data_IF_698056822997
#
_entry.id   IF_698056822997
#
_cell.length_a   1.000
_cell.length_b   1.000
_cell.length_c   1.000
_cell.angle_alpha   90.00
_cell.angle_beta   90.00
_cell.angle_gamma   90.00
#
_symmetry.space_group_name_H-M   'P 1'
#
loop_
_entity.id
_entity.type
_entity.pdbx_description
1 polymer ?
#
# COMPACT_ATOMS: atom_id res chain seq x y z
N UNK A 1 2.05 47.75 -4.15
CA UNK A 1 3.63 47.49 -4.76
C UNK A 1 3.88 45.80 -4.32
N UNK A 2 3.91 45.65 -2.79
CA UNK A 2 4.06 44.58 -2.19
C UNK A 2 3.35 43.25 -3.19
N UNK A 3 2.50 43.03 -3.19
CA UNK A 3 1.39 42.12 -3.90
C UNK A 3 1.67 41.78 -5.37
N UNK A 4 1.88 42.62 -6.14
CA UNK A 4 2.68 42.65 -7.20
C UNK A 4 3.88 41.63 -7.57
N UNK A 5 4.81 42.29 -6.90
CA UNK A 5 6.18 41.86 -6.83
C UNK A 5 6.04 40.48 -6.30
N UNK A 6 5.65 40.07 -5.37
CA UNK A 6 4.96 38.97 -4.48
C UNK A 6 4.37 37.98 -5.88
N UNK A 7 3.14 38.37 -6.33
CA UNK A 7 2.80 37.60 -7.75
C UNK A 7 4.06 37.49 -8.69
N UNK A 8 4.98 38.38 -9.37
CA UNK A 8 5.98 37.91 -10.64
C UNK A 8 6.82 37.06 -9.56
N UNK A 9 6.99 37.46 -8.60
CA UNK A 9 7.94 36.39 -7.57
C UNK A 9 7.62 34.80 -7.79
N UNK A 10 6.43 34.85 -7.34
CA UNK A 10 5.85 33.22 -7.61
C UNK A 10 5.31 33.04 -8.67
N UNK A 11 5.07 33.84 -9.34
CA UNK A 11 4.68 33.03 -11.01
C UNK A 11 6.45 32.83 -11.99
N UNK A 12 7.71 33.33 -11.33
CA UNK A 12 8.88 33.31 -11.95
C UNK A 12 9.23 32.35 -11.67
N UNK A 13 9.10 32.06 -10.07
CA UNK A 13 9.61 30.87 -9.33
C UNK A 13 9.04 29.60 -10.14
N UNK A 14 7.62 29.18 -10.46
CA UNK A 14 6.61 28.47 -10.93
C UNK A 14 7.35 28.41 -13.06
N UNK A 15 8.05 29.33 -13.37
CA UNK A 15 8.23 29.96 -14.73
C UNK A 15 9.79 28.94 -14.92
N UNK A 16 10.30 29.00 -13.62
CA UNK A 16 12.03 28.19 -13.64
C UNK A 16 11.65 26.95 -13.44
N UNK A 17 10.96 26.56 -12.36
CA UNK A 17 10.44 25.27 -12.08
C UNK A 17 10.38 24.62 -13.52
N UNK A 18 9.51 25.09 -14.42
CA UNK A 18 8.94 24.55 -15.64
C UNK A 18 9.81 24.55 -16.95
N UNK A 19 10.58 25.52 -16.76
CA UNK A 19 11.97 25.80 -17.93
C UNK A 19 12.88 24.27 -17.31
N UNK A 20 12.85 24.25 -15.74
CA UNK A 20 14.09 23.45 -15.33
C UNK A 20 14.14 22.24 -15.70
N UNK A 21 12.26 21.73 -15.54
CA UNK A 21 11.56 20.57 -16.08
C UNK A 21 12.67 20.22 -17.78
N UNK A 22 11.97 21.60 -18.85
CA UNK A 22 11.89 21.38 -20.03
C UNK A 22 13.27 21.22 -20.17
N UNK A 23 14.83 21.87 -19.45
CA UNK A 23 15.86 21.84 -19.68
C UNK A 23 16.64 20.07 -19.63
N UNK A 24 15.81 19.67 -18.69
CA UNK A 24 16.68 18.25 -18.65
C UNK A 24 16.35 17.06 -19.50
N UNK A 25 15.54 17.35 -20.67
CA UNK A 25 14.59 16.50 -21.68
C UNK A 25 16.21 16.41 -22.87
N UNK A 26 16.76 17.02 -22.92
CA UNK A 26 17.95 17.36 -23.60
C UNK A 26 19.55 16.92 -22.61
N UNK A 27 20.03 15.48 -22.90
CA UNK A 27 21.39 15.18 -22.36
C UNK A 27 21.56 15.01 -21.29
N UNK A 28 20.91 14.19 -20.24
CA UNK A 28 21.92 13.12 -19.29
C UNK A 28 22.38 11.62 -19.69
N UNK A 29 23.38 11.60 -19.56
CA UNK A 29 23.99 10.17 -19.17
C UNK A 29 23.83 9.60 -18.14
N UNK A 30 23.21 8.16 -17.59
CA UNK A 30 23.92 7.61 -15.78
C UNK A 30 23.82 8.56 -14.61
N UNK A 31 22.21 8.73 -14.59
CA UNK A 31 22.05 8.32 -12.67
C UNK A 31 20.28 9.01 -12.77
N UNK A 32 19.84 8.25 -12.40
CA UNK A 32 18.44 8.43 -12.22
C UNK A 32 17.35 9.81 -12.53
N UNK A 33 17.52 10.04 -13.78
CA UNK A 33 16.51 10.56 -13.83
C UNK A 33 14.97 10.51 -14.19
N UNK A 34 14.63 9.48 -13.41
CA UNK A 34 13.16 8.87 -13.41
C UNK A 34 11.85 10.01 -12.70
N UNK A 35 10.64 9.97 -13.18
CA UNK A 35 9.45 10.85 -12.90
C UNK A 35 9.53 11.64 -11.33
N UNK A 36 10.33 11.28 -10.40
CA UNK A 36 10.40 11.52 -9.10
C UNK A 36 10.51 12.61 -8.73
N UNK A 37 10.55 13.84 -9.87
CA UNK A 37 10.87 15.36 -9.28
C UNK A 37 9.25 16.10 -9.23
N UNK A 38 8.13 15.48 -9.72
CA UNK A 38 6.80 15.81 -9.64
C UNK A 38 6.39 15.37 -8.66
N UNK A 39 6.27 14.13 -7.63
CA UNK A 39 5.36 13.76 -6.77
C UNK A 39 6.62 14.62 -5.44
N UNK A 40 6.01 15.73 -4.44
CA UNK A 40 6.61 16.19 -3.17
C UNK A 40 6.88 14.78 -2.30
N UNK A 41 8.03 15.06 -1.36
CA UNK A 41 8.40 14.09 0.21
C UNK A 41 7.34 13.14 -0.18
N UNK A 42 6.08 13.86 0.32
CA UNK A 42 4.59 13.16 0.52
C UNK A 42 3.96 12.04 -0.37
N UNK A 43 4.47 12.10 -1.67
CA UNK A 43 4.05 11.56 -2.59
C UNK A 43 5.13 10.58 -3.17
N UNK A 44 6.45 10.46 -2.70
CA UNK A 44 7.17 9.89 -3.01
C UNK A 44 6.81 8.48 -2.20
N UNK A 45 7.36 7.34 -2.93
CA UNK A 45 6.96 5.70 -2.83
C UNK A 45 5.46 5.36 -2.53
N UNK A 46 4.54 7.00 -2.51
CA UNK A 46 3.28 6.51 -2.89
C UNK A 46 3.13 5.36 -4.03
N UNK A 47 2.28 4.21 -3.90
CA UNK A 47 1.61 3.39 -5.05
C UNK A 47 -0.22 3.61 -4.84
N UNK A 48 -0.06 4.03 -3.95
CA UNK A 48 -1.77 4.33 -3.48
C UNK A 48 -2.30 5.38 -2.94
N UNK A 49 -3.06 6.42 -3.19
CA UNK A 49 -3.65 7.57 -2.52
C UNK A 49 -5.12 7.76 -3.09
N UNK A 50 -6.08 8.01 -1.85
CA UNK A 50 -7.44 8.32 -1.63
C UNK A 50 -7.92 9.23 -0.81
N UNK A 51 -8.62 10.76 -1.40
CA UNK A 51 -8.98 11.69 -0.29
C UNK A 51 -10.18 10.96 0.10
N UNK A 52 -11.14 10.44 -0.78
CA UNK A 52 -12.54 9.26 -0.13
C UNK A 52 -11.77 8.00 0.67
N UNK A 53 -11.63 7.39 -0.26
CA UNK A 53 -11.57 5.73 0.47
C UNK A 53 -10.64 4.91 -0.90
N UNK A 54 -9.58 4.02 -0.17
CA UNK A 54 -9.10 2.77 -1.82
C UNK A 54 -9.99 1.25 -0.77
N UNK A 55 -10.39 0.56 -1.90
CA UNK A 55 -10.84 -0.96 -1.62
C UNK A 55 -10.29 -2.00 -2.21
N UNK A 56 -9.45 -2.53 -1.79
CA UNK A 56 -9.17 -4.32 -2.24
C UNK A 56 -8.75 -5.53 -2.08
N UNK A 57 -9.77 -6.53 -2.48
CA UNK A 57 -10.07 -7.78 -2.53
C UNK A 57 -9.91 -8.34 -3.65
N UNK A 58 -10.35 -10.07 -3.35
CA UNK A 58 -9.38 -10.53 -2.21
C UNK A 58 -8.70 -12.18 -2.70
N UNK A 59 -7.91 -11.98 -3.63
CA UNK A 59 -7.34 -11.14 -4.24
C UNK A 59 -6.52 -9.87 -4.28
N UNK A 60 -4.99 -9.64 -4.64
CA UNK A 60 -4.49 -8.48 -4.61
C UNK A 60 -2.86 -8.24 -3.73
N UNK A 61 -2.04 -7.26 -4.03
CA UNK A 61 -0.82 -6.87 -2.93
C UNK A 61 -0.34 -6.17 -3.64
N UNK A 62 0.11 -4.99 -2.53
CA UNK A 62 0.87 -4.12 -2.88
C UNK A 62 2.35 -3.53 -2.72
N UNK A 63 3.16 -3.06 -3.71
CA UNK A 63 4.37 -2.78 -3.37
C UNK A 63 4.54 -1.66 -3.28
N UNK A 64 4.15 -0.98 -2.08
CA UNK A 64 4.70 0.56 -1.52
C UNK A 64 3.60 0.57 -0.83
N UNK A 65 3.96 2.63 -0.28
CA UNK A 65 2.88 3.03 0.31
C UNK A 65 1.11 3.43 0.17
N UNK A 66 0.64 2.57 1.10
CA UNK A 66 -1.07 3.08 0.89
C UNK A 66 -1.71 4.16 1.95
N UNK A 67 -2.26 5.30 1.19
CA UNK A 67 -2.69 6.41 2.38
C UNK A 67 -3.85 6.61 1.66
N UNK A 68 -4.82 6.99 2.92
CA UNK A 68 -6.31 7.55 2.47
C UNK A 68 -6.78 8.22 3.85
N UNK A 69 -7.09 9.43 3.62
CA UNK A 69 -7.98 10.52 4.63
C UNK A 69 -8.73 9.87 5.28
N UNK A 70 -9.46 9.13 5.09
CA UNK A 70 -10.55 8.21 5.64
C UNK A 70 -9.98 7.15 6.33
N UNK A 71 -9.93 5.59 5.68
CA UNK A 71 -9.87 4.02 6.05
C UNK A 71 -8.28 3.87 5.81
N UNK A 72 -7.72 2.73 5.48
CA UNK A 72 -8.16 2.05 4.56
C UNK A 72 -7.09 0.67 4.47
N UNK A 73 -8.26 -0.91 4.39
CA UNK A 73 -8.55 -1.11 3.50
C UNK A 73 -7.40 -1.78 2.60
N UNK A 74 -7.29 -3.48 2.01
CA UNK A 74 -8.35 -4.75 2.60
C UNK A 74 -7.16 -6.25 2.68
N UNK A 75 -8.34 -7.07 3.17
CA UNK A 75 -7.79 -8.45 3.12
C UNK A 75 -8.20 -8.89 2.04
N UNK A 76 -7.24 -9.40 1.34
CA UNK A 76 -6.97 -9.30 -0.19
C UNK A 76 -6.32 -10.90 -0.65
N UNK A 77 -6.28 -11.81 0.31
CA UNK A 77 -5.20 -12.70 0.27
C UNK A 77 -3.81 -12.08 0.76
N UNK A 78 -3.83 -10.91 0.08
CA UNK A 78 -2.97 -9.58 0.24
C UNK A 78 -1.77 -9.50 1.42
N UNK A 79 -0.92 -9.14 0.84
CA UNK A 79 -0.26 -8.34 1.68
C UNK A 79 0.35 -7.00 1.83
N UNK A 80 1.51 -6.15 2.04
CA UNK A 80 1.24 -4.84 1.47
C UNK A 80 2.84 -4.47 2.07
N UNK A 81 3.82 -4.57 1.05
CA UNK A 81 5.21 -3.81 1.20
C UNK A 81 5.01 -2.25 1.23
N UNK A 82 5.46 -1.99 2.41
CA UNK A 82 5.20 -0.44 3.04
C UNK A 82 4.33 -0.15 3.73
N UNK A 83 4.26 1.32 3.95
CA UNK A 83 3.32 1.66 5.06
C UNK A 83 1.67 1.66 4.85
N UNK A 84 0.74 1.43 5.95
CA UNK A 84 -0.48 1.54 5.82
C UNK A 84 -0.66 3.34 7.00
N UNK A 85 -1.45 4.18 6.33
CA UNK A 85 -1.77 5.20 6.96
C UNK A 85 -3.30 5.46 6.61
N UNK A 86 -3.83 5.68 7.97
CA UNK A 86 -5.45 5.64 7.69
C UNK A 86 -5.87 7.24 8.64
N UNK A 87 -6.76 8.14 8.02
CA UNK A 87 -7.31 9.19 8.79
C UNK A 87 -8.52 9.25 9.93
N UNK A 88 -8.52 7.68 9.83
CA UNK A 88 -9.72 7.24 11.00
C UNK A 88 -9.37 5.86 10.83
N UNK A 89 -9.32 4.62 10.35
CA UNK A 89 -9.37 3.32 10.48
C UNK A 89 -8.83 2.73 9.67
N UNK A 90 -8.15 1.20 10.29
CA UNK A 90 -8.37 -0.16 9.34
C UNK A 90 -6.97 -0.72 9.39
N UNK A 91 -6.82 -2.22 9.01
CA UNK A 91 -5.94 -2.09 7.54
C UNK A 91 -5.51 -3.71 8.30
N UNK A 92 -4.98 -4.68 7.59
CA UNK A 92 -6.27 -5.48 7.13
C UNK A 92 -5.75 -7.04 6.98
N UNK A 93 -6.80 -8.08 7.60
CA UNK A 93 -6.55 -9.34 7.77
C UNK A 93 -6.92 -9.98 6.31
N UNK A 94 -6.27 -9.96 5.59
CA UNK A 94 -6.05 -10.52 4.17
C UNK A 94 -6.37 -12.36 4.19
N UNK A 95 -4.56 -13.15 4.14
CA UNK A 95 -4.17 -14.17 4.49
C UNK A 95 -2.53 -14.36 5.21
N UNK A 96 -2.24 -12.67 5.61
CA UNK A 96 -1.96 -11.34 5.59
C UNK A 96 -0.96 -11.02 5.89
N UNK A 97 -0.36 -9.84 5.42
CA UNK A 97 0.76 -8.83 5.87
C UNK A 97 0.79 -7.52 6.07
N UNK A 98 1.39 -7.23 6.30
CA UNK A 98 2.14 -5.67 5.95
C UNK A 98 3.65 -5.52 6.58
N UNK A 99 4.69 -5.22 5.87
CA UNK A 99 5.71 -4.88 6.24
C UNK A 99 6.52 -3.23 5.93
N UNK A 100 6.12 -3.09 7.24
CA UNK A 100 6.09 -1.52 7.74
C UNK A 100 5.10 -1.26 8.73
N UNK A 101 5.22 0.04 8.90
CA UNK A 101 3.58 0.34 9.98
C UNK A 101 2.76 0.30 9.20
N UNK A 102 1.78 0.07 10.34
CA UNK A 102 0.33 0.19 10.35
C UNK A 102 0.00 1.48 10.87
N UNK A 103 -0.91 2.54 10.78
CA UNK A 103 -0.48 3.89 11.49
C UNK A 103 -2.40 3.92 11.40
N UNK A 104 -2.95 4.99 12.23
CA UNK A 104 -4.55 4.93 12.37
C UNK A 104 -5.07 5.76 13.37
N UNK A 105 -5.67 7.23 12.67
CA UNK A 105 -6.16 8.12 14.17
C UNK A 105 -7.12 7.03 15.07
N UNK A 106 -7.46 6.18 14.83
CA UNK A 106 -8.70 5.61 16.03
C UNK A 106 -8.61 4.21 15.92
N UNK A 107 -8.68 3.59 15.11
CA UNK A 107 -8.95 2.02 15.01
C UNK A 107 -8.05 1.44 13.82
N UNK A 108 -6.90 0.53 14.85
CA UNK A 108 -5.96 -0.65 13.90
C UNK A 108 -6.96 -1.90 14.09
N UNK A 109 -7.24 -2.20 13.34
CA UNK A 109 -8.07 -3.41 13.58
C UNK A 109 -6.65 -4.86 12.03
N UNK A 110 -5.98 -5.37 12.37
CA UNK A 110 -6.58 -7.04 11.52
C UNK A 110 -4.95 -8.12 11.93
N UNK A 111 -5.81 -9.12 12.65
CA UNK A 111 -4.91 -10.25 11.58
C UNK A 111 -6.69 -10.99 10.58
N UNK A 112 -6.11 -11.57 9.57
CA UNK A 112 -6.03 -13.10 9.41
C UNK A 112 -4.76 -14.08 8.82
N UNK A 113 -4.77 -15.08 9.27
CA UNK A 113 -3.16 -15.35 9.18
C UNK A 113 -2.17 -14.64 8.91
N UNK A 114 -2.22 -13.48 10.07
CA UNK A 114 -1.18 -12.18 10.01
C UNK A 114 -0.01 -12.28 10.77
N UNK A 115 0.59 -11.24 9.90
CA UNK A 115 1.82 -11.06 10.61
C UNK A 115 2.16 -9.50 9.86
N UNK A 116 2.72 -8.76 10.90
CA UNK A 116 3.73 -7.10 10.75
C UNK A 116 4.85 -6.84 10.87
N UNK A 117 5.62 -6.68 10.30
CA UNK A 117 7.07 -6.09 10.67
C UNK A 117 7.25 -4.64 10.84
N UNK A 118 6.61 -4.64 12.26
CA UNK A 118 6.87 -2.86 12.49
C UNK A 118 6.25 -2.40 13.51
N UNK A 119 5.37 -1.09 13.70
CA UNK A 119 4.59 -1.33 15.16
C UNK A 119 3.31 -1.18 14.42
N UNK A 120 2.52 -1.56 15.15
CA UNK A 120 0.85 -1.01 15.00
C UNK A 120 0.36 -0.20 16.10
N UNK A 121 0.20 1.43 15.72
CA UNK A 121 -0.17 2.61 16.59
C UNK A 121 -2.04 2.73 16.38
N UNK A 122 -2.65 3.00 17.19
CA UNK A 122 -3.81 3.15 17.41
C UNK A 122 -4.70 4.31 18.26
N UNK A 123 -4.89 5.02 17.80
CA UNK A 123 -5.53 6.51 18.54
C UNK A 123 -6.57 5.89 19.79
N UNK A 124 -7.00 5.32 19.42
CA UNK A 124 -8.05 4.67 20.49
C UNK A 124 -8.05 3.22 20.46
N UNK A 125 -8.13 2.64 19.19
CA UNK A 125 -8.34 0.78 19.74
C UNK A 125 -7.56 -0.03 18.58
N UNK A 126 -6.61 -0.89 19.10
CA UNK A 126 -6.15 -2.06 18.14
C UNK A 126 -6.31 -3.17 18.60
N UNK A 127 -6.90 -3.98 17.78
CA UNK A 127 -7.58 -5.50 17.98
C UNK A 127 -6.39 -6.61 17.19
N UNK A 128 -6.24 -7.17 17.50
CA UNK A 128 -5.04 -8.41 17.25
C UNK A 128 -5.53 -9.64 17.39
N UNK A 129 -5.53 -10.39 16.32
CA UNK A 129 -6.21 -11.80 16.37
C UNK A 129 -6.21 -12.01 14.81
N UNK A 130 -5.46 -13.47 14.54
CA UNK A 130 -5.16 -14.22 13.72
C UNK A 130 -4.53 -15.40 14.09
N UNK A 131 -3.51 -15.76 13.12
CA UNK A 131 -1.87 -16.52 13.33
C UNK A 131 -0.92 -15.73 13.99
N UNK A 132 -1.08 -14.87 15.19
CA UNK A 132 -0.70 -13.77 15.34
C UNK A 132 0.37 -13.75 16.09
N UNK A 133 1.09 -12.18 15.76
CA UNK A 133 1.24 -10.82 14.98
C UNK A 133 2.51 -10.06 15.79
N UNK A 134 2.88 -9.30 16.04
CA UNK A 134 3.60 -8.15 15.35
C UNK A 134 4.88 -8.54 16.35
N UNK A 135 6.09 -7.95 15.81
CA UNK A 135 7.65 -8.02 16.08
C UNK A 135 7.94 -6.63 17.11
N UNK A 136 7.33 -5.27 16.36
CA UNK A 136 6.97 -4.22 16.59
C UNK A 136 6.31 -3.78 18.50
N UNK A 137 6.24 -2.63 18.49
CA UNK A 137 5.22 -2.08 19.36
C UNK A 137 3.96 -2.39 18.86
N UNK A 138 2.92 -2.96 19.69
CA UNK A 138 1.43 -3.07 19.75
C UNK A 138 0.98 -1.72 20.68
N UNK A 139 0.65 -0.65 20.08
CA UNK A 139 0.17 0.44 21.35
C UNK A 139 -1.42 1.09 21.09
N UNK A 140 -2.47 1.17 21.89
CA UNK A 140 -3.51 1.39 21.37
C UNK A 140 -4.06 2.94 22.87
N UNK A 141 -4.65 4.46 22.11
CA UNK A 141 -4.86 5.12 23.04
C UNK A 141 -5.64 4.39 24.05
N UNK A 142 -6.75 3.66 23.66
CA UNK A 142 -7.61 3.05 25.26
C UNK A 142 -7.60 1.41 25.10
N UNK A 143 -6.99 0.69 24.00
CA UNK A 143 -7.64 -0.42 23.96
C UNK A 143 -6.76 -1.07 23.28
N UNK A 144 -5.80 -2.10 23.59
CA UNK A 144 -5.70 -3.27 23.22
C UNK A 144 -6.16 -4.65 23.19
N UNK A 145 -6.64 -5.05 22.38
CA UNK A 145 -7.15 -6.26 22.04
C UNK A 145 -6.50 -7.73 22.03
N UNK A 146 -5.96 -8.84 22.22
CA UNK A 146 -5.54 -9.43 21.57
C UNK A 146 -6.19 -10.97 22.00
N UNK A 147 -6.15 -11.64 20.81
CA UNK A 147 -6.34 -13.33 20.87
C UNK A 147 -5.80 -14.28 21.09
N UNK A 148 -6.55 -15.35 21.25
CA UNK A 148 -5.61 -16.23 21.72
C UNK A 148 -4.00 -16.75 20.83
N UNK A 149 -3.27 -17.44 21.50
CA UNK A 149 -2.28 -18.22 20.89
C UNK A 149 -1.37 -17.02 19.63
N UNK A 150 -0.66 -15.55 20.46
CA UNK A 150 -0.71 -14.72 19.58
C UNK A 150 0.49 -14.41 20.32
N UNK A 151 1.70 -14.17 19.12
CA UNK A 151 3.14 -13.57 19.82
C UNK A 151 3.28 -12.20 19.67
N UNK A 152 3.78 -11.61 20.42
CA UNK A 152 4.22 -9.61 20.17
C UNK A 152 5.77 -9.93 21.07
N UNK A 153 6.57 -9.61 19.79
CA UNK A 153 8.30 -9.61 20.13
C UNK A 153 7.94 -7.49 21.47
N UNK A 154 7.34 -6.52 20.60
CA UNK A 154 8.10 -5.49 21.79
C UNK A 154 7.10 -5.39 22.73
N UNK A 155 6.51 -4.03 23.19
CA UNK A 155 5.63 -3.68 24.08
C UNK A 155 4.16 -3.93 23.87
N UNK A 156 2.96 -4.26 24.71
CA UNK A 156 1.82 -3.71 24.54
C UNK A 156 1.43 -2.75 25.25
N UNK A 157 0.50 -1.60 24.69
CA UNK A 157 0.54 -0.52 25.65
C UNK A 157 -0.65 -0.22 25.04
N UNK A 158 -1.80 0.06 26.53
CA UNK A 158 -3.02 0.75 26.14
C UNK A 158 -3.42 1.57 27.15
N UNK A 159 -3.64 2.79 26.58
CA UNK A 159 -4.28 3.97 27.67
C UNK A 159 -5.02 3.72 29.04
N UNK A 160 -5.82 2.35 28.64
CA UNK A 160 -6.34 1.82 29.70
C UNK A 160 -6.66 0.57 29.71
N UNK A 161 -6.88 -0.04 28.88
CA UNK A 161 -7.22 -1.86 28.69
C UNK A 161 -6.51 -2.61 28.35
N UNK A 162 -5.98 -3.91 28.38
CA UNK A 162 -5.10 -4.74 27.77
C UNK A 162 -6.56 -5.92 28.25
N UNK A 163 -6.46 -7.07 27.47
CA UNK A 163 -7.33 -7.87 27.36
C UNK A 163 -6.55 -8.94 26.15
N UNK A 164 -5.62 -10.21 26.66
CA UNK A 164 -4.98 -11.14 26.25
C UNK A 164 -5.58 -12.61 26.50
N UNK A 165 -5.71 -13.26 25.53
CA UNK A 165 -6.22 -14.56 25.05
C UNK A 165 -4.86 -15.77 25.46
N UNK A 166 -5.54 -16.94 25.45
CA UNK A 166 -4.90 -17.90 26.21
C UNK A 166 -3.73 -18.24 25.35
N UNK A 167 -2.26 -19.01 26.13
CA UNK A 167 -1.07 -19.22 25.27
C UNK A 167 -0.39 -18.55 24.79
N UNK A 168 -0.55 -16.93 24.97
CA UNK A 168 -0.01 -15.76 23.84
C UNK A 168 1.47 -15.66 24.59
N UNK A 169 2.29 -15.06 23.99
CA UNK A 169 3.89 -14.72 24.92
C UNK A 169 4.24 -13.45 24.18
N UNK A 170 4.92 -12.85 24.98
CA UNK A 170 5.18 -11.18 24.69
C UNK A 170 6.69 -11.08 25.50
N UNK A 171 7.57 -10.59 24.73
CA UNK A 171 9.12 -10.31 24.78
C UNK A 171 9.36 -8.96 25.63
N UNK A 172 8.44 -7.92 25.49
CA UNK A 172 8.30 -6.84 26.03
C UNK A 172 7.27 -6.51 27.31
N UNK A 173 6.76 -5.40 27.90
CA UNK A 173 5.97 -5.03 28.94
C UNK A 173 4.37 -5.18 28.33
N UNK A 174 4.03 -5.49 29.07
CA UNK A 174 2.47 -5.21 28.80
C UNK A 174 1.86 -4.33 30.18
N UNK A 175 1.38 -3.38 29.62
CA UNK A 175 1.33 -2.14 30.32
C UNK A 175 -0.43 -1.32 29.68
N UNK A 176 -1.24 -1.68 30.95
CA UNK A 176 -2.37 -1.16 30.92
C UNK A 176 -2.92 0.41 32.19
N UNK A 177 -3.10 1.09 31.41
CA UNK A 177 -3.44 2.38 32.08
C UNK A 177 -4.82 1.84 33.21
N UNK A 178 -5.27 1.54 33.36
CA UNK A 178 -6.46 0.46 34.74
C UNK A 178 -6.39 -1.11 34.13
N UNK A 179 -6.22 -1.71 33.48
CA UNK A 179 -6.67 -3.10 33.74
C UNK A 179 -6.26 -4.15 32.63
N UNK A 180 -5.57 -5.11 33.35
CA UNK A 180 -5.06 -6.22 32.37
C UNK A 180 -5.85 -7.45 32.52
N UNK A 181 -6.41 -8.30 31.95
CA UNK A 181 -7.11 -9.22 32.06
C UNK A 181 -6.31 -10.61 30.91
N UNK A 182 -5.48 -11.18 31.33
CA UNK A 182 -5.03 -12.17 30.64
C UNK A 182 -5.17 -13.97 31.26
N UNK A 183 -5.12 -14.46 29.89
CA UNK A 183 -5.43 -15.56 29.71
C UNK A 183 -4.97 -16.89 30.31
N UNK A 184 -5.27 -18.04 30.50
CA UNK A 184 -4.25 -19.37 30.92
C UNK A 184 -2.86 -19.29 29.88
N UNK A 185 -1.87 -19.76 30.22
CA UNK A 185 -0.46 -19.68 30.02
C UNK A 185 -0.53 -18.99 29.28
N UNK A 186 -0.18 -17.41 29.65
CA UNK A 186 0.24 -16.77 28.73
C UNK A 186 1.53 -16.41 29.58
N UNK A 187 2.43 -16.27 28.18
CA UNK A 187 3.99 -15.91 28.60
C UNK A 187 4.68 -14.53 28.86
N UNK A 188 4.90 -14.15 29.66
CA UNK A 188 5.31 -12.63 29.55
C UNK A 188 7.24 -12.15 30.00
N UNK A 189 8.00 -11.82 29.04
CA UNK A 189 9.20 -11.85 29.68
C UNK A 189 9.46 -10.21 30.19
N UNK A 190 9.04 -9.53 29.98
CA UNK A 190 8.81 -7.96 30.78
C UNK A 190 7.91 -8.28 31.74
N UNK A 191 7.33 -6.90 32.09
CA UNK A 191 6.29 -6.70 33.20
C UNK A 191 4.89 -6.24 32.91
N UNK A 192 4.27 -7.32 33.28
CA UNK A 192 2.96 -6.71 33.48
C UNK A 192 2.01 -5.79 34.30
N UNK A 193 1.86 -5.30 34.25
CA UNK A 193 1.16 -3.62 34.73
C UNK A 193 0.08 -3.50 34.46
N UNK A 194 -0.74 -3.09 35.81
CA UNK A 194 -2.06 -2.46 35.45
C UNK A 194 -2.09 -1.35 36.67
N UNK A 195 -3.06 -0.41 36.39
CA UNK A 195 -3.13 1.24 36.94
C UNK A 195 -1.50 2.25 36.34
N UNK A 196 -1.15 1.62 35.11
CA UNK A 196 -0.08 2.48 34.92
C UNK A 196 -0.12 3.83 34.91
N UNK A 197 0.92 4.46 34.86
CA UNK A 197 0.80 6.36 34.36
C UNK A 197 1.62 6.52 33.01
N UNK A 198 1.87 5.52 32.74
CA UNK A 198 2.79 5.29 31.28
C UNK A 198 1.75 6.18 30.18
N UNK A 199 2.29 7.10 29.66
CA UNK A 199 1.52 7.64 28.22
C UNK A 199 1.61 6.83 26.64
N UNK A 200 0.58 6.33 26.20
CA UNK A 200 0.79 5.79 25.25
C UNK A 200 1.07 7.06 24.38
N UNK A 201 2.09 6.82 22.68
CA UNK A 201 2.12 7.64 21.87
C UNK A 201 0.65 7.88 20.73
N UNK A 202 0.11 9.02 20.58
CA UNK A 202 -0.96 8.96 19.18
C UNK A 202 -0.33 8.84 17.78
N UNK A 203 -1.10 8.37 16.93
CA UNK A 203 -0.40 8.95 15.70
C UNK A 203 -0.53 9.90 15.65
N UNK A 204 0.07 10.27 14.23
CA UNK A 204 0.29 11.13 13.21
C UNK A 204 -1.44 11.54 12.64
N UNK A 205 -1.67 12.89 12.70
CA UNK A 205 -2.82 13.14 11.17
C UNK A 205 -2.45 13.18 10.36
N UNK A 206 -3.36 12.06 9.68
CA UNK A 206 -3.22 11.95 7.43
C UNK A 206 -3.86 13.03 7.22
N UNK A 207 -3.67 13.46 6.92
CA UNK A 207 -4.20 14.94 5.61
C UNK A 207 -4.34 14.62 4.58
N UNK A 208 -5.48 15.35 3.57
CA UNK A 208 -5.45 15.19 2.43
C UNK A 208 -4.62 15.53 1.52
N UNK A 209 -4.20 14.87 0.35
CA UNK A 209 -3.78 15.53 -0.60
C UNK A 209 -3.84 15.99 -2.15
N UNK A 210 -5.58 16.42 -1.56
CA UNK A 210 -6.11 16.37 -2.85
C UNK A 210 -5.56 17.83 -3.27
N UNK A 211 -4.91 19.11 -3.28
CA UNK A 211 -4.54 20.38 -3.13
C UNK A 211 -2.88 19.87 -3.78
N UNK A 212 -2.46 18.63 -3.38
CA UNK A 212 -0.78 18.61 -3.95
C UNK A 212 -1.38 17.81 -5.26
N UNK A 213 -2.27 16.69 -5.34
CA UNK A 213 -2.48 15.72 -6.52
C UNK A 213 -3.22 17.10 -7.68
N UNK A 214 -4.15 17.59 -7.25
CA UNK A 214 -4.32 19.08 -7.85
C UNK A 214 -3.18 19.97 -8.84
N UNK A 215 -2.53 20.09 -8.07
CA UNK A 215 -1.35 20.48 -8.56
C UNK A 215 -0.44 20.29 -9.29
N UNK A 216 -0.23 19.17 -8.66
CA UNK A 216 0.48 17.71 -9.86
C UNK A 216 -0.12 17.96 -11.29
N UNK A 217 -1.66 17.56 -11.48
CA UNK A 217 -2.44 17.41 -12.64
C UNK A 217 -2.44 18.88 -13.30
N UNK A 218 -2.11 19.80 -12.73
CA UNK A 218 -2.24 21.28 -13.32
C UNK A 218 -0.92 21.41 -14.46
N UNK A 219 0.01 21.11 -13.35
CA UNK A 219 1.79 20.92 -13.41
C UNK A 219 1.96 19.90 -14.95
N UNK A 220 1.35 19.11 -14.95
CA UNK A 220 1.80 18.09 -15.93
C UNK A 220 0.67 18.94 -17.47
N UNK A 221 -0.57 18.98 -17.15
CA UNK A 221 -1.09 20.04 -17.98
C UNK A 221 -0.45 21.10 -18.49
N UNK A 222 0.08 21.95 -17.92
CA UNK A 222 0.82 23.09 -18.50
C UNK A 222 2.19 22.48 -19.20
N UNK A 223 2.32 20.91 -19.45
CA UNK A 223 3.50 20.88 -20.09
C UNK A 223 2.83 21.03 -21.91
N UNK A 224 1.40 20.94 -21.82
CA UNK A 224 0.82 21.27 -22.69
C UNK A 224 -0.20 20.03 -23.92
N UNK A 225 -0.75 20.21 -24.57
CA UNK A 225 -1.59 19.34 -25.38
C UNK A 225 -0.71 18.15 -26.24
N UNK A 226 -0.25 18.83 -26.81
CA UNK A 226 0.86 17.69 -27.69
C UNK A 226 -0.01 17.26 -29.13
N UNK A 227 -0.19 16.03 -29.08
CA UNK A 227 -1.02 15.38 -30.07
C UNK A 227 -2.77 15.34 -29.80
N UNK A 228 -3.77 15.55 -30.74
CA UNK A 228 -4.73 15.33 -30.36
C UNK A 228 -5.14 14.05 -30.59
N UNK A 229 -5.75 13.06 -29.34
CA UNK A 229 -6.19 11.84 -29.96
C UNK A 229 -7.67 12.20 -30.10
N UNK A 230 -8.27 11.98 -31.08
CA UNK A 230 -9.38 12.01 -31.47
C UNK A 230 -10.59 11.07 -30.86
N UNK A 231 -11.04 11.44 -29.43
CA UNK A 231 -12.11 10.55 -28.51
C UNK A 231 -13.24 9.84 -29.62
N UNK A 232 -13.32 9.77 -30.54
CA UNK A 232 -14.57 9.10 -31.14
C UNK A 232 -13.88 7.89 -32.69
N UNK A 233 -12.66 8.09 -32.06
CA UNK A 233 -11.81 7.40 -33.49
C UNK A 233 -10.79 6.68 -33.01
N UNK A 234 -10.09 7.13 -32.59
CA UNK A 234 -8.62 6.69 -31.43
C UNK A 234 -9.24 5.58 -30.69
N UNK A 235 -8.28 4.33 -30.62
CA UNK A 235 -8.46 3.06 -29.70
C UNK A 235 -9.69 2.26 -30.03
N UNK A 236 -10.58 2.88 -31.44
CA UNK A 236 -11.09 2.06 -32.06
C UNK A 236 -10.59 0.54 -32.85
N UNK A 237 -9.34 0.81 -33.15
CA UNK A 237 -7.89 0.12 -33.57
C UNK A 237 -7.10 -0.31 -32.72
N UNK A 238 -6.15 -0.80 -33.37
CA UNK A 238 -5.26 -1.04 -32.44
C UNK A 238 -4.17 -0.05 -32.72
N UNK A 239 -3.79 0.46 -31.83
CA UNK A 239 -2.88 1.80 -31.60
C UNK A 239 -2.12 1.99 -31.55
N UNK A 240 -0.47 2.57 -32.40
CA UNK A 240 0.94 2.81 -31.97
C UNK A 240 1.29 4.19 -31.49
N UNK A 241 1.48 4.44 -30.41
CA UNK A 241 2.45 5.87 -30.37
C UNK A 241 3.93 5.56 -29.95
N UNK A 242 4.42 6.51 -30.19
CA UNK A 242 5.85 6.85 -30.21
C UNK A 242 5.87 7.85 -28.75
N UNK A 243 7.19 7.96 -28.02
CA UNK A 243 7.20 8.71 -26.94
C UNK A 243 6.60 10.38 -27.34
N UNK A 244 5.97 11.22 -26.45
CA UNK A 244 5.27 12.38 -26.90
C UNK A 244 3.85 12.38 -25.95
N UNK A 245 3.67 14.13 -26.05
CA UNK A 245 2.27 14.42 -25.08
C UNK A 245 1.23 14.43 -25.81
N UNK A 246 0.31 13.63 -25.53
CA UNK A 246 -1.27 13.55 -26.14
C UNK A 246 -2.59 14.08 -25.17
N UNK A 247 -3.20 14.23 -25.72
CA UNK A 247 -4.46 15.31 -25.27
C UNK A 247 -5.86 14.47 -26.21
N UNK A 248 -7.10 14.73 -25.03
CA UNK A 248 -8.21 14.69 -25.44
C UNK A 248 -9.16 15.44 -24.94
N UNK A 249 -9.88 15.85 -26.10
CA UNK A 249 -10.77 17.29 -25.66
C UNK A 249 -12.20 16.75 -24.94
N UNK A 250 -12.23 15.69 -24.41
CA UNK A 250 -13.29 14.38 -24.06
C UNK A 250 -12.81 13.56 -22.93
N UNK A 251 -12.76 12.28 -23.99
CA UNK A 251 -12.26 11.00 -22.91
C UNK A 251 -11.48 10.44 -23.93
N UNK A 252 -10.34 9.31 -23.44
CA UNK A 252 -9.64 8.80 -23.84
C UNK A 252 -10.29 7.03 -23.56
N UNK A 253 -10.56 6.47 -24.50
CA UNK A 253 -11.52 5.19 -24.65
C UNK A 253 -10.52 4.04 -25.39
N UNK A 254 -9.69 2.78 -24.73
CA UNK A 254 -9.19 1.84 -25.65
C UNK A 254 -10.33 0.75 -25.90
N UNK A 255 -10.61 0.67 -27.05
CA UNK A 255 -12.17 -0.36 -26.78
C UNK A 255 -11.68 -1.92 -26.56
N UNK A 256 -12.65 -2.70 -26.51
CA UNK A 256 -12.80 -3.87 -26.12
C UNK A 256 -11.82 -4.97 -26.93
N UNK A 257 -10.25 -5.50 -26.20
CA UNK A 257 -9.66 -6.42 -27.00
C UNK A 257 -8.87 -5.64 -27.88
N UNK A 258 -8.20 -4.22 -27.37
CA UNK A 258 -7.79 -3.58 -28.56
C UNK A 258 -6.12 -3.11 -27.66
N UNK A 259 -5.09 -3.15 -28.49
CA UNK A 259 -4.00 -2.57 -28.03
C UNK A 259 -3.28 -1.33 -28.05
N UNK A 260 -2.98 -0.61 -26.89
CA UNK A 260 -2.18 0.33 -27.27
C UNK A 260 -0.88 0.02 -27.03
N UNK A 261 0.01 0.32 -28.28
CA UNK A 261 1.46 -0.31 -28.09
C UNK A 261 1.82 1.32 -28.41
N UNK A 262 3.18 1.64 -27.11
CA UNK A 262 3.81 2.62 -26.92
C UNK A 262 5.08 1.96 -27.41
N UNK A 263 5.72 2.44 -28.34
CA UNK A 263 6.91 2.51 -28.85
C UNK A 263 8.24 3.33 -28.35
N UNK A 264 8.91 2.73 -27.80
CA UNK A 264 10.17 3.60 -27.28
C UNK A 264 11.72 3.19 -27.85
N UNK A 265 11.24 2.97 -28.97
CA UNK A 265 12.70 3.01 -30.08
C UNK A 265 13.89 2.68 -29.56
N UNK A 266 14.02 2.04 -28.21
CA UNK A 266 15.28 1.17 -27.75
C UNK A 266 15.66 2.79 -27.05
N UNK A 267 15.16 3.52 -26.47
CA UNK A 267 15.56 4.48 -26.06
C UNK A 267 14.57 4.90 -24.61
N UNK A 268 14.65 6.11 -24.15
CA UNK A 268 14.33 6.48 -22.41
C UNK A 268 13.14 7.50 -23.74
N UNK A 269 11.84 6.99 -22.90
CA UNK A 269 11.09 7.54 -23.67
C UNK A 269 9.24 8.20 -22.42
N UNK A 270 8.92 9.07 -22.72
CA UNK A 270 7.97 9.68 -21.73
C UNK A 270 6.64 9.60 -22.52
N UNK A 271 5.68 9.22 -22.21
CA UNK A 271 4.37 9.19 -22.53
C UNK A 271 2.97 9.74 -21.33
N UNK A 272 2.83 11.16 -21.92
CA UNK A 272 2.14 11.68 -21.17
C UNK A 272 0.65 11.93 -21.60
N UNK A 273 -0.25 11.61 -21.50
CA UNK A 273 -1.69 11.74 -21.78
C UNK A 273 -2.60 12.47 -20.57
N UNK A 274 -3.15 13.80 -21.33
CA UNK A 274 -4.19 14.80 -20.46
C UNK A 274 -5.30 14.83 -21.60
N UNK A 275 -6.15 14.42 -20.18
CA UNK A 275 -7.48 13.76 -20.77
C UNK A 275 -8.71 14.71 -19.73
N UNK A 276 -9.36 15.60 -20.42
CA UNK A 276 -10.56 16.30 -20.05
C UNK A 276 -11.40 16.20 -19.26
N UNK A 277 -11.79 14.37 -19.60
CA UNK A 277 -13.18 14.02 -18.87
C UNK A 277 -13.06 12.39 -18.32
N UNK A 278 -12.67 11.78 -19.07
CA UNK A 278 -12.15 10.28 -18.43
C UNK A 278 -11.54 9.39 -19.34
N UNK A 279 -11.01 8.47 -18.56
CA UNK A 279 -9.64 7.02 -19.41
C UNK A 279 -11.05 5.73 -18.90
N UNK A 280 -10.67 5.18 -20.06
CA UNK A 280 -11.24 3.90 -20.18
C UNK A 280 -10.52 3.12 -20.88
N UNK A 281 -9.90 2.19 -20.44
CA UNK A 281 -9.49 0.67 -20.92
C UNK A 281 -10.67 -0.09 -20.89
N UNK A 282 -11.09 -0.92 -22.01
CA UNK A 282 -12.44 -1.67 -21.79
C UNK A 282 -11.71 -3.17 -21.81
N UNK A 283 -12.86 -4.17 -21.74
CA UNK A 283 -12.56 -5.39 -21.18
C UNK A 283 -11.68 -5.38 -22.17
N UNK A 284 -10.42 -6.95 -21.79
CA UNK A 284 -9.17 -7.18 -22.68
C UNK A 284 -8.60 -6.44 -22.97
N UNK A 285 -8.39 -4.94 -23.15
CA UNK A 285 -7.54 -3.80 -23.99
C UNK A 285 -5.95 -3.54 -23.07
N UNK A 286 -4.98 -3.69 -23.76
CA UNK A 286 -3.75 -3.79 -23.78
C UNK A 286 -3.12 -2.26 -23.42
N UNK A 287 -2.09 -2.06 -22.69
CA UNK A 287 -1.06 -1.28 -23.28
C UNK A 287 0.22 -2.05 -23.09
N UNK A 288 0.53 -2.25 -24.36
CA UNK A 288 2.27 -2.84 -24.68
C UNK A 288 2.78 -2.40 -25.17
N UNK A 289 3.82 -2.72 -24.09
CA UNK A 289 5.63 -1.82 -24.02
C UNK A 289 6.23 -2.48 -25.48
N UNK A 290 6.75 -2.12 -26.20
CA UNK A 290 7.79 -2.35 -27.25
C UNK A 290 9.06 -1.67 -27.12
N UNK A 291 10.10 -1.80 -27.26
CA UNK A 291 11.31 -1.47 -26.87
C UNK A 291 11.60 -0.32 -25.92
N UNK A 292 11.11 -0.38 -25.06
CA UNK A 292 10.99 0.79 -24.04
C UNK A 292 12.06 0.52 -22.66
N UNK A 293 12.38 1.15 -22.28
CA UNK A 293 13.69 1.11 -21.08
C UNK A 293 13.20 1.58 -20.03
N UNK A 294 13.73 0.96 -18.68
CA UNK A 294 13.48 1.09 -17.48
C UNK A 294 13.80 2.62 -16.88
N UNK A 295 14.16 3.63 -17.37
CA UNK A 295 14.08 5.03 -16.78
C UNK A 295 12.47 5.83 -18.08
N UNK A 296 11.81 5.01 -18.61
CA UNK A 296 10.89 5.77 -19.04
C UNK A 296 9.68 6.03 -18.12
N UNK A 297 8.67 6.95 -18.79
CA UNK A 297 7.66 7.39 -17.63
C UNK A 297 6.51 6.95 -18.71
N UNK A 298 5.09 6.73 -17.81
CA UNK A 298 3.87 6.87 -18.34
C UNK A 298 2.72 7.25 -17.51
N UNK A 299 2.14 8.59 -17.91
CA UNK A 299 1.18 9.30 -17.35
C UNK A 299 0.03 9.51 -17.75
N UNK A 300 -1.57 8.91 -17.07
CA UNK A 300 -2.19 9.35 -17.08
C UNK A 300 -2.80 10.55 -16.70
N UNK A 301 -3.87 11.60 -17.04
CA UNK A 301 -3.31 12.92 -15.96
C UNK A 301 -5.01 13.09 -16.76
N UNK A 302 -6.16 12.54 -15.71
CA UNK A 302 -7.64 12.64 -15.88
C UNK A 302 -8.04 13.87 -15.08
N UNK A 303 -8.23 15.09 -15.64
CA UNK A 303 -8.39 16.11 -15.31
C UNK A 303 -10.02 16.24 -14.96
N UNK A 304 -10.76 15.96 -15.69
CA UNK A 304 -12.20 16.55 -14.97
C UNK A 304 -12.61 17.42 -15.35
N UNK A 305 -12.09 17.84 -16.42
CA UNK A 305 -12.16 19.87 -16.51
C UNK A 305 -13.42 20.17 -17.29
N UNK A 306 -14.08 18.98 -17.62
CA UNK A 306 -15.53 19.12 -18.64
C UNK A 306 -16.33 19.46 -17.73
N UNK A 307 -17.14 20.06 -18.00
CA UNK A 307 -18.60 20.42 -16.89
C UNK A 307 -19.34 19.26 -16.37
N UNK A 308 -19.68 19.17 -15.74
CA UNK A 308 -20.47 17.51 -14.87
C UNK A 308 -19.45 16.21 -14.85
N UNK A 309 -18.24 16.25 -15.41
CA UNK A 309 -17.44 15.03 -15.11
C UNK A 309 -17.02 15.68 -13.85
N UNK A 310 -16.66 14.14 -13.39
CA UNK A 310 -15.53 13.83 -12.38
C UNK A 310 -13.90 13.41 -12.52
N UNK A 311 -13.65 13.17 -13.06
CA UNK A 311 -12.01 13.29 -13.71
C UNK A 311 -11.94 11.82 -13.03
N UNK A 312 -12.71 10.54 -13.77
CA UNK A 312 -12.20 9.28 -13.21
C UNK A 312 -11.61 8.25 -14.69
N UNK A 313 -10.84 7.47 -13.80
CA UNK A 313 -10.07 6.02 -14.38
C UNK A 313 -11.36 5.09 -14.60
N UNK A 314 -11.39 3.89 -15.61
CA UNK A 314 -12.35 3.07 -15.72
C UNK A 314 -11.26 1.73 -16.31
N UNK A 315 -11.26 0.51 -15.46
CA UNK A 315 -10.42 -0.43 -15.88
C UNK A 315 -11.27 -1.62 -16.17
N UNK A 316 -11.98 -2.47 -17.61
CA UNK A 316 -12.58 -3.29 -17.76
C UNK A 316 -12.03 -4.39 -17.31
N UNK A 317 -13.05 -5.83 -17.08
CA UNK A 317 -12.22 -6.97 -16.82
C UNK A 317 -11.15 -7.69 -18.19
N UNK A 318 -9.87 -7.88 -17.23
CA UNK A 318 -9.01 -8.45 -18.45
C UNK A 318 -8.20 -7.06 -18.79
N UNK A 319 -8.49 -5.87 -18.24
CA UNK A 319 -7.77 -4.56 -18.76
C UNK A 319 -6.40 -4.15 -18.19
N UNK A 320 -5.13 -4.31 -18.98
CA UNK A 320 -3.91 -3.73 -18.68
C UNK A 320 -3.59 -2.56 -18.95
N UNK A 321 -3.07 -1.52 -18.05
CA UNK A 321 -2.84 -0.57 -18.28
C UNK A 321 -1.19 -0.77 -17.57
N UNK A 322 -0.37 0.70 -18.34
CA UNK A 322 0.79 0.79 -17.52
C UNK A 322 1.28 2.34 -16.90
N UNK A 323 2.25 2.63 -16.08
CA UNK A 323 2.69 3.87 -15.58
C UNK A 323 1.21 4.03 -14.07
N UNK A 324 1.68 5.64 -14.46
CA UNK A 324 0.58 6.13 -13.45
C UNK A 324 -0.35 7.41 -13.86
N UNK A 325 -1.64 7.03 -13.07
CA UNK A 325 -2.79 6.75 -13.24
C UNK A 325 -3.12 8.64 -11.90
N UNK A 326 -3.36 9.40 -12.53
CA UNK A 326 -3.63 10.98 -11.84
C UNK A 326 -5.11 10.93 -12.15
N UNK A 327 -6.28 10.59 -11.02
CA UNK A 327 -7.55 11.04 -11.53
C UNK A 327 -8.11 12.19 -10.46
N UNK A 328 -8.75 13.17 -10.99
CA UNK A 328 -8.99 13.71 -10.14
C UNK A 328 -10.39 13.45 -9.18
N UNK A 329 -11.20 12.52 -9.86
CA UNK A 329 -11.85 11.70 -9.20
C UNK A 329 -12.21 10.94 -8.48
N UNK A 330 -12.32 9.63 -9.32
CA UNK A 330 -12.14 8.24 -8.79
C UNK A 330 -11.25 7.68 -9.91
N UNK A 331 -10.67 6.34 -9.24
CA UNK A 331 -9.74 4.86 -10.41
C UNK A 331 -10.86 3.73 -10.05
N UNK A 332 -11.81 3.00 -10.80
CA UNK A 332 -12.89 1.99 -10.50
C UNK A 332 -12.11 0.85 -11.64
N UNK A 333 -12.01 -0.29 -11.25
CA UNK A 333 -11.31 -1.56 -12.31
C UNK A 333 -12.68 -2.71 -12.05
N UNK A 334 -12.36 -3.04 -13.13
CA UNK A 334 -13.05 -4.52 -13.76
C UNK A 334 -12.30 -5.92 -12.80
N UNK A 335 -12.11 -7.47 -13.31
CA UNK A 335 -12.16 -8.22 -12.62
C UNK A 335 -10.84 -8.56 -13.34
N UNK A 336 -9.22 -9.20 -12.91
CA UNK A 336 -8.44 -9.51 -13.71
C UNK A 336 -7.85 -8.69 -14.47
N UNK A 337 -8.16 -7.06 -13.76
CA UNK A 337 -7.40 -6.39 -14.91
C UNK A 337 -5.93 -5.82 -13.75
N UNK A 338 -5.10 -5.29 -14.46
CA UNK A 338 -3.77 -5.12 -14.36
C UNK A 338 -3.05 -3.38 -14.73
N UNK A 339 -2.11 -3.07 -13.05
CA UNK A 339 -1.75 -1.54 -13.24
C UNK A 339 -0.46 -2.07 -12.81
N UNK A 340 0.50 -1.56 -14.25
CA UNK A 340 2.00 -1.61 -13.92
C UNK A 340 3.05 -0.48 -14.02
N UNK A 341 4.04 -0.63 -13.54
CA UNK A 341 4.87 0.49 -13.83
C UNK A 341 5.87 -0.02 -14.98
N UNK A 342 6.71 0.60 -15.34
CA UNK A 342 7.78 -0.11 -16.18
C UNK A 342 9.07 -0.55 -16.07
N UNK A 343 9.51 -1.57 -15.90
CA UNK A 343 10.54 -2.41 -15.48
C UNK A 343 10.28 -3.14 -14.01
N UNK A 344 11.03 -2.24 -13.15
CA UNK A 344 10.61 -3.11 -11.75
C UNK A 344 9.83 -1.88 -10.84
N UNK A 345 9.42 -0.94 -11.53
CA UNK A 345 8.36 0.19 -10.90
C UNK A 345 7.23 -0.48 -10.60
N UNK A 346 6.50 -0.27 -9.87
CA UNK A 346 4.71 -0.92 -9.28
C UNK A 346 3.73 -0.09 -9.99
N UNK A 347 4.61 1.01 -10.59
CA UNK A 347 3.32 2.29 -11.02
C UNK A 347 2.61 2.59 -9.59
N UNK A 348 1.35 3.54 -10.17
CA UNK A 348 0.26 3.74 -8.87
C UNK A 348 -0.77 4.17 -9.37
N UNK A 349 -2.03 4.82 -8.71
CA UNK A 349 -3.23 5.19 -8.60
C UNK A 349 -3.48 6.25 -7.40
N UNK A 350 -3.76 7.34 -8.30
CA UNK A 350 -4.00 8.82 -6.86
C UNK A 350 -5.57 8.92 -7.55
N UNK A 351 -6.65 9.25 -6.26
CA UNK A 351 -7.47 10.08 -6.19
C UNK A 351 -7.88 11.43 -5.36
N UNK A 352 -7.50 12.30 -6.57
CA UNK A 352 -7.79 13.16 -5.52
C UNK A 352 -8.52 13.94 -4.64
N UNK A 353 -10.02 13.42 -5.05
CA UNK A 353 -10.90 14.08 -4.53
C UNK A 353 -12.11 12.76 -3.99
N UNK A 354 -11.91 11.24 -4.48
CA UNK A 354 -12.76 10.16 -3.77
C UNK A 354 -12.43 9.13 -3.72
N UNK A 355 -12.86 8.20 -4.14
CA UNK A 355 -12.40 6.96 -4.22
C UNK A 355 -11.19 5.95 -5.09
N UNK A 356 -11.13 5.67 -4.35
CA UNK A 356 -10.38 4.43 -5.54
C UNK A 356 -10.70 2.71 -5.23
N UNK A 357 -11.00 1.87 -6.00
CA UNK A 357 -12.10 0.43 -5.84
C UNK A 357 -11.87 -0.44 -7.05
N UNK A 358 -10.77 -1.46 -6.64
CA UNK A 358 -10.78 -2.39 -8.00
C UNK A 358 -11.21 -3.69 -7.86
N UNK A 359 -11.25 -4.84 -8.91
CA UNK A 359 -12.31 -5.90 -9.47
C UNK A 359 -11.34 -7.34 -8.78
N UNK A 360 -12.00 -8.05 -9.11
CA UNK A 360 -11.45 -9.30 -8.69
C UNK A 360 -10.56 -9.34 -9.24
N UNK A 361 -9.77 -10.17 -8.46
CA UNK A 361 -8.40 -10.73 -9.50
C UNK A 361 -6.76 -9.85 -9.79
N UNK A 362 -7.58 -8.38 -9.46
CA UNK A 362 -6.77 -7.21 -10.10
C UNK A 362 -5.27 -7.25 -9.11
N UNK A 363 -4.25 -6.53 -9.96
CA UNK A 363 -2.56 -6.73 -9.91
C UNK A 363 -2.22 -4.91 -9.60
N UNK A 364 -1.82 -4.47 -8.61
CA UNK A 364 -1.05 -3.32 -8.98
C UNK A 364 0.43 -3.81 -8.70
N UNK A 365 1.39 -3.01 -9.75
CA UNK A 365 2.52 -3.07 -9.84
C UNK A 365 2.72 -4.45 -10.42
N UNK A 366 4.01 -5.12 -10.34
CA UNK A 366 4.34 -6.57 -11.18
C UNK A 366 3.91 -7.33 -10.23
N UNK A 367 4.16 -9.01 -10.12
CA UNK A 367 4.23 -10.15 -8.91
C UNK A 367 5.76 -10.04 -8.42
N UNK A 368 5.42 -9.81 -7.07
CA UNK A 368 6.82 -9.42 -6.28
C UNK A 368 7.74 -8.05 -6.51
N UNK A 369 7.04 -7.16 -7.29
CA UNK A 369 7.35 -5.67 -6.84
C UNK A 369 7.38 -5.36 -5.50
N UNK A 370 8.53 -4.35 -5.09
CA UNK A 370 8.46 -3.62 -3.59
C UNK A 370 8.58 -2.26 -3.97
N UNK A 371 8.71 -1.76 -4.93
CA UNK A 371 9.08 -0.47 -5.20
C UNK A 371 10.74 0.00 -4.59
N UNK A 372 11.60 -0.85 -4.02
CA UNK A 372 12.72 -0.76 -2.91
C UNK A 372 12.82 -1.71 -2.28
N UNK A 373 11.61 -2.00 -1.16
CA UNK A 373 11.50 -2.51 -0.26
C UNK A 373 11.74 -3.91 -0.13
N UNK A 374 11.89 -4.56 0.89
CA UNK A 374 12.35 -5.79 1.16
C UNK A 374 11.28 -7.39 1.62
N UNK A 375 11.16 -8.18 1.24
CA UNK A 375 9.75 -9.40 1.68
C UNK A 375 10.27 -10.05 2.94
N UNK A 376 9.91 -9.83 3.59
CA UNK A 376 9.41 -11.12 4.46
C UNK A 376 8.60 -11.86 3.22
N UNK A 377 8.85 -13.68 3.23
CA UNK A 377 8.04 -14.66 3.01
C UNK A 377 7.11 -15.64 3.60
N UNK A 378 6.21 -15.63 3.70
CA UNK A 378 5.59 -16.37 4.29
C UNK A 378 5.92 -18.21 4.18
N UNK A 379 6.87 -18.25 2.70
CA UNK A 379 7.41 -19.09 2.84
C UNK A 379 8.88 -19.82 3.27
N UNK A 380 9.10 -18.57 4.17
CA UNK A 380 10.61 -18.25 4.69
C UNK A 380 9.99 -18.91 6.22
N UNK A 381 9.16 -19.37 6.64
CA UNK A 381 9.00 -19.57 8.43
C UNK A 381 8.95 -21.12 8.23
N UNK A 382 10.17 -21.44 8.15
CA UNK A 382 10.61 -23.39 7.92
C UNK A 382 10.28 -23.51 9.45
N UNK A 383 9.30 -24.35 10.13
CA UNK A 383 8.54 -24.80 10.85
C UNK A 383 9.80 -25.57 11.15
N UNK A 384 10.90 -25.34 12.20
CA UNK A 384 11.63 -26.23 13.28
C UNK A 384 11.13 -27.03 13.77
N UNK A 385 11.14 -27.85 13.55
CA UNK A 385 10.35 -29.39 14.29
C UNK A 385 11.12 -29.48 15.76
N UNK A 386 9.96 -28.20 16.91
CA UNK A 386 10.40 -28.12 18.35
C UNK A 386 11.09 -29.53 19.00
N UNK A 387 12.59 -29.93 18.85
CA UNK A 387 12.52 -31.13 19.63
C UNK A 387 11.76 -31.83 20.64
N UNK A 388 11.34 -33.15 20.41
CA UNK A 388 10.14 -33.38 21.41
C UNK A 388 11.29 -33.44 23.06
N UNK A 389 10.06 -32.55 24.14
CA UNK A 389 11.16 -32.86 25.36
C UNK A 389 11.37 -34.13 25.69
N UNK A 390 12.30 -34.71 26.79
CA UNK A 390 12.82 -36.50 27.23
C UNK A 390 12.00 -36.86 27.47
N UNK A 391 10.81 -36.70 27.04
CA UNK A 391 9.83 -38.24 27.69
C UNK A 391 10.23 -39.30 27.92
N UNK A 392 10.66 -39.62 26.65
CA UNK A 392 10.91 -41.24 26.53
C UNK A 392 12.21 -41.40 27.55
N UNK A 393 12.79 -40.81 28.15
CA UNK A 393 14.03 -41.11 28.87
C UNK A 393 13.25 -41.27 30.51
N UNK A 394 12.17 -40.27 30.47
CA UNK A 394 11.53 -40.53 31.73
C UNK A 394 10.54 -41.47 31.94
N UNK A 395 9.62 -41.69 30.86
CA UNK A 395 9.02 -42.91 30.34
C UNK A 395 10.31 -44.61 31.02
N UNK A 396 11.53 -44.74 30.09
CA UNK A 396 12.24 -45.63 30.52
C UNK A 396 12.71 -45.76 32.27
N UNK A 397 12.57 -44.33 32.60
CA UNK A 397 13.50 -44.74 34.14
C UNK A 397 12.18 -45.43 35.10
N UNK A 398 10.60 -44.92 34.59
CA UNK A 398 9.89 -45.34 35.29
C UNK A 398 9.57 -46.77 34.85
N UNK A 399 10.06 -46.91 33.99
CA UNK A 399 9.37 -49.03 33.92
C UNK A 399 10.75 -49.64 34.61
N UNK A 400 12.05 -48.86 34.91
CA UNK A 400 13.46 -49.28 35.49
C UNK A 400 12.55 -49.40 36.58
N UNK A 401 12.35 -48.60 37.78
CA UNK A 401 11.65 -48.04 39.03
C UNK A 401 10.80 -49.21 39.71
N UNK A 402 9.42 -49.76 38.25
CA UNK A 402 8.67 -50.46 38.86
C UNK A 402 9.45 -52.21 38.20
N UNK A 403 10.56 -52.14 37.41
CA UNK A 403 10.73 -53.43 37.68
C UNK A 403 12.04 -54.11 38.74
N UNK A 404 12.63 -52.91 39.12
CA UNK A 404 13.34 -53.50 40.69
C UNK A 404 12.62 -53.38 41.94
N UNK A 405 10.92 -52.83 42.07
CA UNK A 405 10.07 -52.85 42.88
C UNK A 405 9.29 -54.26 42.97
N UNK A 406 9.27 -55.08 41.51
CA UNK A 406 8.82 -56.45 41.28
C UNK A 406 10.01 -57.31 41.87
N UNK A 407 11.09 -57.41 41.81
CA UNK A 407 12.08 -57.88 42.32
C UNK A 407 12.20 -58.67 44.23
N UNK A 408 12.12 -56.93 44.15
CA UNK A 408 12.12 -56.93 45.60
C UNK A 408 11.20 -57.53 46.40
N UNK A 409 9.90 -58.28 45.99
CA UNK A 409 8.90 -58.75 46.80
C UNK A 409 9.16 -60.88 46.38
N UNK A 410 10.16 -61.38 45.90
CA UNK A 410 10.25 -62.48 46.15
C UNK A 410 11.33 -63.30 46.45
N UNK A 411 11.95 -63.08 47.73
CA UNK A 411 12.70 -63.18 48.62
C UNK A 411 12.21 -62.89 49.86
#
# INVERSE_FOLDING_TARGET
MLNAQLYEMVSNLKLINSILCIVVLFAVSDAQASFQPLLGSELNNQSLYASGYITMGARTTIGGNIQSATAITLAADAIVGGNVEAGTAVTLGAAAGVDGYIQSTTTVTLGASAVVDGSIIAGTTATIGASAKVDGELSAGTTVTISATVEVGGNVLAGSTVTVGAGSLFGGDVDAGTTTTIGASVEIVGTLTANSLKMVALPTIVDSQEALIMSVQQDIKDMGTGTELVSTTFGTNDETLEAGIYSTINYLTIAIGKTLTLDGKGIDGSWIFNIANYLTFSANSTVLLKDVTDNSTIIWNVLGDKTGSAGYTQLGAGAEARGYIFARGFVQTGADSMIAGIGDDCGGAYSASNFIEFGADTVIGKKDCTNGESRASADSIAVTQVPEPATLWLFALALFGLAIKAQRKKT
#
